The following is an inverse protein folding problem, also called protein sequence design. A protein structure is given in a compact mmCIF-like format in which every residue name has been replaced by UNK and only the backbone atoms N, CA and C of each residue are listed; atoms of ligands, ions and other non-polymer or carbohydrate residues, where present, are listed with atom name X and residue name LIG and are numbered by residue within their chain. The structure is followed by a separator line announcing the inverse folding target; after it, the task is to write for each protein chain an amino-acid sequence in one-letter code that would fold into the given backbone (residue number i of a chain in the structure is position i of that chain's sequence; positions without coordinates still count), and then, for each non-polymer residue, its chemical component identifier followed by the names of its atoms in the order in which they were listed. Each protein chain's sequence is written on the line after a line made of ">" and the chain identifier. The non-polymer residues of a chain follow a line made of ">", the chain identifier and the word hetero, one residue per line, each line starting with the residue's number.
data_IF_340044105265
#
_entry.id   IF_340044105265
#
_cell.length_a   1.000
_cell.length_b   1.000
_cell.length_c   1.000
_cell.angle_alpha   90.00
_cell.angle_beta   90.00
_cell.angle_gamma   90.00
#
_symmetry.space_group_name_H-M   'P 1'
#
loop_
_entity.id
_entity.type
_entity.pdbx_description
1 polymer ?
#
# COMPACT_ATOMS: atom_id res chain seq x y z
N UNK A 1 21.42 -5.62 30.48
CA UNK A 1 21.62 -4.58 29.22
C UNK A 1 20.12 -4.58 28.23
N UNK A 2 19.93 -3.29 28.50
CA UNK A 2 18.80 -3.35 27.46
C UNK A 2 19.02 -3.09 26.21
N UNK A 3 18.14 -4.13 25.22
CA UNK A 3 18.14 -3.18 23.66
C UNK A 3 16.60 -2.86 23.41
N UNK A 4 16.53 -1.54 22.73
CA UNK A 4 15.42 -0.95 22.50
C UNK A 4 14.83 -1.54 21.64
N UNK A 5 13.19 -1.77 21.62
CA UNK A 5 12.29 -1.49 19.97
C UNK A 5 12.30 -2.72 19.47
N UNK A 6 12.88 -4.15 19.50
CA UNK A 6 12.63 -4.91 18.76
C UNK A 6 11.43 -5.67 19.11
N UNK A 7 10.99 -6.68 18.00
CA UNK A 7 9.81 -7.99 18.60
C UNK A 7 10.45 -8.94 18.99
N UNK A 8 10.09 -9.28 20.65
CA UNK A 8 10.73 -10.47 21.42
C UNK A 8 10.10 -11.50 20.82
N UNK A 9 10.57 -11.85 19.71
CA UNK A 9 10.30 -13.37 19.65
C UNK A 9 10.39 -14.32 20.80
N UNK A 10 10.18 -14.38 21.86
CA UNK A 10 10.41 -15.71 22.80
C UNK A 10 10.23 -17.21 22.38
N UNK A 11 11.80 -17.79 22.18
CA UNK A 11 11.33 -19.26 21.74
C UNK A 11 10.75 -20.02 22.90
N UNK A 12 9.48 -19.93 23.05
CA UNK A 12 8.52 -21.14 23.53
C UNK A 12 7.79 -21.87 22.75
N UNK A 13 7.58 -22.96 22.91
CA UNK A 13 7.19 -24.26 22.36
C UNK A 13 5.81 -23.34 21.96
N UNK A 14 5.49 -23.80 20.38
CA UNK A 14 4.40 -23.58 19.54
C UNK A 14 3.63 -22.46 19.65
N UNK A 15 3.84 -21.09 18.83
CA UNK A 15 2.84 -19.95 18.74
C UNK A 15 1.59 -20.75 17.96
N UNK A 16 0.76 -20.96 18.42
CA UNK A 16 -0.90 -21.17 17.86
C UNK A 16 -1.41 -19.81 17.09
N UNK A 17 -1.04 -19.58 15.92
CA UNK A 17 -1.56 -18.23 15.18
C UNK A 17 -2.66 -18.83 14.11
N UNK A 18 -4.03 -18.42 14.46
CA UNK A 18 -5.11 -18.01 13.52
C UNK A 18 -5.07 -17.00 12.43
N UNK A 19 -5.32 -17.32 11.39
CA UNK A 19 -5.13 -16.06 10.52
C UNK A 19 -6.08 -15.83 9.39
N UNK A 20 -7.05 -14.69 9.38
CA UNK A 20 -7.82 -14.79 8.64
C UNK A 20 -7.57 -13.29 7.60
N UNK A 21 -8.31 -13.71 6.12
CA UNK A 21 -8.03 -12.77 5.32
C UNK A 21 -9.12 -12.56 4.68
N UNK A 22 -9.75 -11.21 4.73
CA UNK A 22 -11.71 -10.69 4.40
C UNK A 22 -10.80 -10.19 3.05
N UNK A 23 -11.43 -9.45 2.00
CA UNK A 23 -11.23 -8.89 1.11
C UNK A 23 -11.91 -7.69 1.09
N UNK A 24 -11.39 -6.28 1.30
CA UNK A 24 -12.30 -4.75 1.37
C UNK A 24 -12.85 -4.93 0.08
N UNK A 25 -11.86 -3.96 -0.57
CA UNK A 25 -11.81 -3.69 -1.77
C UNK A 25 -10.84 -3.76 -2.90
N UNK A 26 -10.83 -3.39 -4.10
CA UNK A 26 -10.32 -3.43 -5.58
C UNK A 26 -10.03 -2.04 -5.87
N UNK A 27 -8.53 -1.87 -6.38
CA UNK A 27 -8.21 -0.92 -7.09
C UNK A 27 -7.31 -1.09 -8.33
N UNK A 28 -7.74 -1.08 -9.42
CA UNK A 28 -6.79 -1.27 -10.61
C UNK A 28 -6.28 -2.48 -10.00
N UNK A 29 -5.21 -3.26 -10.37
CA UNK A 29 -4.36 -4.52 -10.11
C UNK A 29 -4.19 -4.66 -8.80
N UNK A 30 -4.15 -3.54 -7.61
CA UNK A 30 -4.45 -3.94 -6.08
C UNK A 30 -5.82 -4.24 -5.14
N UNK A 31 -5.09 -4.77 -4.76
CA UNK A 31 -6.61 -6.10 -4.65
C UNK A 31 -6.51 -5.39 -2.25
N UNK A 32 -7.24 -4.76 -2.12
CA UNK A 32 -7.03 -4.00 -0.50
C UNK A 32 -7.72 -5.11 0.39
N UNK A 33 -7.09 -5.70 1.37
CA UNK A 33 -7.50 -6.96 2.29
C UNK A 33 -7.09 -6.13 3.51
N UNK A 34 -8.38 -7.15 4.72
CA UNK A 34 -8.12 -7.17 6.46
C UNK A 34 -7.48 -7.95 6.95
N UNK A 35 -6.15 -8.07 7.13
CA UNK A 35 -5.54 -9.26 7.70
C UNK A 35 -5.73 -9.33 9.04
N UNK A 36 -6.06 -10.41 9.64
CA UNK A 36 -6.26 -10.74 11.12
C UNK A 36 -5.64 -11.86 11.32
N UNK A 37 -4.52 -11.62 12.20
CA UNK A 37 -3.52 -12.74 13.21
C UNK A 37 -4.28 -12.54 14.76
N UNK A 38 -4.68 -13.70 15.25
CA UNK A 38 -4.85 -13.78 16.41
C UNK A 38 -4.00 -15.27 17.40
N UNK A 39 -3.41 -14.65 18.26
CA UNK A 39 -2.39 -15.88 18.75
C UNK A 39 -3.88 -16.64 19.80
N UNK A 40 -3.59 -17.64 19.40
CA UNK A 40 -4.94 -18.68 19.91
C UNK A 40 -4.00 -19.17 21.78
N UNK A 41 -2.82 -18.51 21.71
CA UNK A 41 -2.22 -18.55 23.24
C UNK A 41 -2.78 -17.75 24.37
N UNK A 42 -2.65 -16.57 24.09
CA UNK A 42 -3.03 -15.43 24.52
C UNK A 42 -4.52 -14.60 24.70
N UNK A 43 -5.11 -15.57 23.41
CA UNK A 43 -6.41 -14.53 22.68
C UNK A 43 -5.83 -13.19 22.08
N UNK A 44 -5.20 -13.15 22.09
CA UNK A 44 -4.59 -11.46 21.32
C UNK A 44 -5.16 -11.34 20.04
N UNK A 45 -5.49 -10.04 19.62
CA UNK A 45 -5.80 -10.35 17.67
C UNK A 45 -5.16 -8.77 17.13
N UNK A 46 -4.09 -8.79 16.63
CA UNK A 46 -3.87 -7.89 15.81
C UNK A 46 -4.56 -7.78 14.03
N UNK A 47 -4.77 -6.51 13.97
CA UNK A 47 -5.42 -6.19 12.23
C UNK A 47 -4.37 -5.43 11.61
N UNK A 48 -4.42 -5.73 10.48
CA UNK A 48 -3.35 -4.71 9.25
C UNK A 48 -3.96 -5.21 7.72
N UNK A 49 -3.45 -3.73 7.33
CA UNK A 49 -3.88 -3.77 5.91
C UNK A 49 -2.98 -4.42 4.79
N UNK A 50 -3.32 -5.80 4.26
CA UNK A 50 -2.98 -6.14 3.26
C UNK A 50 -3.46 -5.59 1.95
N UNK A 51 -1.98 -5.76 0.99
CA UNK A 51 -1.92 -4.78 -0.76
C UNK A 51 -1.75 -5.66 -1.12
N UNK A 52 -2.45 -6.62 -1.90
CA UNK A 52 -2.12 -7.74 -2.68
C UNK A 52 -1.96 -7.37 -4.02
N UNK A 53 -1.27 -7.70 -4.98
CA UNK A 53 -1.27 -7.88 -6.42
C UNK A 53 -1.13 -9.04 -7.07
N UNK A 54 -1.71 -9.39 -7.97
CA UNK A 54 -1.00 -10.51 -8.47
C UNK A 54 -0.56 -10.33 -10.37
N UNK A 55 0.64 -11.29 -10.52
CA UNK A 55 1.43 -10.51 -11.76
C UNK A 55 1.61 -12.05 -12.34
N UNK A 56 1.54 -12.07 -13.79
CA UNK A 56 1.33 -12.81 -14.28
C UNK A 56 2.61 -13.43 -15.65
N UNK A 57 3.74 -13.76 -14.94
CA UNK A 57 4.77 -14.38 -16.67
C UNK A 57 4.23 -15.41 -17.64
N UNK A 58 4.91 -15.70 -18.49
CA UNK A 58 3.94 -16.30 -19.68
C UNK A 58 3.71 -17.92 -19.12
N UNK A 59 4.70 -17.95 -18.07
CA UNK A 59 4.17 -19.51 -17.28
C UNK A 59 3.78 -19.59 -16.04
N UNK A 60 3.36 -18.78 -15.56
CA UNK A 60 3.73 -18.42 -13.98
C UNK A 60 2.56 -17.54 -13.38
N UNK A 61 1.38 -17.25 -12.80
CA UNK A 61 0.40 -16.40 -12.09
C UNK A 61 1.04 -16.41 -10.56
N UNK A 62 1.80 -15.15 -10.10
CA UNK A 62 2.36 -14.97 -9.01
C UNK A 62 1.66 -13.82 -7.67
N UNK A 63 1.40 -14.21 -6.42
CA UNK A 63 0.56 -13.18 -5.51
C UNK A 63 1.54 -12.67 -4.93
N UNK A 64 2.00 -10.93 -4.92
CA UNK A 64 2.89 -10.71 -3.70
C UNK A 64 1.91 -9.72 -2.43
N UNK A 65 1.48 -9.71 -1.44
CA UNK A 65 1.02 -9.30 -0.36
C UNK A 65 1.66 -8.29 0.46
N UNK A 66 1.44 -7.53 0.54
CA UNK A 66 2.31 -6.07 1.34
C UNK A 66 1.45 -5.91 2.55
N UNK A 67 1.80 -6.48 3.51
CA UNK A 67 1.27 -5.68 4.69
C UNK A 67 1.63 -4.71 5.62
N UNK A 68 0.45 -3.74 5.70
CA UNK A 68 0.47 -2.55 6.37
C UNK A 68 -0.21 -2.24 7.57
N UNK A 69 0.67 -1.72 8.85
CA UNK A 69 -0.03 -1.90 9.94
C UNK A 69 -0.95 -0.54 10.13
N UNK A 70 -1.57 -1.25 11.21
CA UNK A 70 -3.04 -0.13 11.38
C UNK A 70 -2.44 1.36 11.65
N UNK A 71 -1.06 1.35 12.15
CA UNK A 71 -0.79 3.04 12.50
C UNK A 71 -0.14 3.53 11.47
N UNK A 72 0.18 2.72 10.14
CA UNK A 72 0.96 3.56 9.21
C UNK A 72 0.16 3.82 8.19
N UNK A 73 -1.13 3.24 8.22
CA UNK A 73 -2.02 3.64 7.06
C UNK A 73 -2.45 5.44 7.17
N UNK A 74 -2.82 5.94 8.30
CA UNK A 74 -3.05 7.66 8.44
C UNK A 74 -1.37 8.03 7.45
N UNK A 75 -0.10 7.95 8.13
CA UNK A 75 0.68 8.70 6.95
C UNK A 75 0.51 8.01 5.70
N UNK A 76 0.17 6.98 4.84
CA UNK A 76 0.02 6.50 3.89
C UNK A 76 -1.09 7.88 3.30
N UNK A 77 -2.36 7.96 3.79
CA UNK A 77 -3.54 8.35 3.52
C UNK A 77 -3.21 9.98 3.63
N UNK A 78 -2.34 10.49 4.44
CA UNK A 78 -2.06 11.83 4.07
C UNK A 78 -1.06 12.50 3.13
N UNK A 79 -0.29 11.09 3.08
CA UNK A 79 0.99 11.30 1.65
C UNK A 79 0.16 11.43 0.56
N UNK A 80 -0.87 10.71 0.76
CA UNK A 80 -1.61 10.78 -0.69
C UNK A 80 -2.55 11.87 -1.04
N UNK A 81 -2.84 12.12 0.10
CA UNK A 81 -4.03 13.46 0.48
C UNK A 81 -2.95 14.67 0.09
N UNK A 82 -1.78 14.66 0.35
CA UNK A 82 -0.53 15.74 -0.46
C UNK A 82 -0.44 15.65 -1.34
N UNK A 83 -0.16 14.79 -2.23
CA UNK A 83 0.43 14.74 -3.33
C UNK A 83 -1.28 15.23 -4.46
N UNK A 84 -2.27 14.67 -3.78
CA UNK A 84 -3.72 15.07 -4.61
C UNK A 84 -3.51 17.03 -4.59
N UNK A 85 -3.13 17.43 -3.14
CA UNK A 85 -3.02 18.85 -3.47
C UNK A 85 -1.91 19.42 -4.38
N UNK A 86 -1.04 18.85 -4.83
CA UNK A 86 0.12 19.08 -5.18
C UNK A 86 -0.51 18.91 -6.93
N UNK A 87 -1.06 18.06 -7.14
CA UNK A 87 -1.55 18.20 -8.17
C UNK A 87 -2.50 19.39 -9.15
N UNK A 88 -2.95 20.53 -7.98
CA UNK A 88 -3.90 21.43 -7.89
C UNK A 88 -3.44 22.92 -8.00
N UNK A 89 -1.36 22.54 -8.41
CA UNK A 89 -1.07 23.98 -7.89
C UNK A 89 -0.66 23.95 -9.41
N UNK A 90 -0.40 25.56 -9.87
CA UNK A 90 -0.46 26.05 -11.08
C UNK A 90 1.18 25.32 -11.49
N UNK A 91 1.28 24.90 -12.86
CA UNK A 91 2.88 24.34 -12.79
C UNK A 91 2.90 25.46 -13.80
N UNK A 92 4.11 26.35 -13.27
CA UNK A 92 4.72 27.25 -14.37
C UNK A 92 6.44 26.95 -14.99
N UNK A 93 6.61 25.82 -14.61
CA UNK A 93 7.96 25.39 -15.63
C UNK A 93 8.14 23.67 -15.27
N UNK A 94 8.77 23.38 -16.15
CA UNK A 94 9.84 21.77 -16.50
C UNK A 94 8.79 20.67 -15.86
N UNK A 95 8.71 19.34 -16.13
CA UNK A 95 8.21 17.94 -15.75
C UNK A 95 8.77 17.89 -14.15
N UNK A 96 7.41 18.14 -13.33
CA UNK A 96 7.38 18.13 -11.96
C UNK A 96 6.99 16.75 -11.71
N UNK A 97 7.79 15.77 -10.86
CA UNK A 97 7.95 14.28 -10.64
C UNK A 97 8.07 14.68 -9.10
N UNK A 98 6.71 14.24 -8.30
CA UNK A 98 6.64 13.89 -7.09
C UNK A 98 6.17 12.31 -6.31
N UNK A 99 7.19 11.88 -5.66
CA UNK A 99 7.34 10.26 -5.49
C UNK A 99 7.12 10.68 -3.66
N UNK A 100 6.24 9.26 -3.26
CA UNK A 100 6.84 8.82 -1.81
C UNK A 100 6.97 7.37 -2.08
N UNK A 101 7.68 6.99 -1.32
CA UNK A 101 8.28 5.44 -0.85
C UNK A 101 7.20 5.37 0.42
N UNK A 102 6.92 4.34 0.40
CA UNK A 102 6.21 3.48 1.93
C UNK A 102 7.32 2.80 2.49
N UNK A 103 7.15 2.38 3.87
CA UNK A 103 7.81 1.86 3.98
C UNK A 103 8.34 0.16 3.56
N UNK A 104 7.43 -0.50 2.86
CA UNK A 104 7.52 -1.61 2.14
C UNK A 104 7.89 -1.57 0.67
N UNK A 105 8.27 -0.45 0.48
CA UNK A 105 9.16 -0.35 -0.90
C UNK A 105 8.21 -0.30 -1.86
N UNK A 106 6.41 0.11 -1.74
CA UNK A 106 5.87 0.99 -3.07
C UNK A 106 5.84 2.31 -3.19
N UNK A 107 6.15 2.35 -4.14
CA UNK A 107 6.28 3.70 -4.65
C UNK A 107 5.24 4.26 -5.50
N UNK A 108 4.54 5.40 -4.74
CA UNK A 108 3.27 6.19 -5.26
C UNK A 108 3.65 7.57 -5.49
N UNK A 109 3.52 7.96 -6.76
CA UNK A 109 3.61 9.41 -7.56
C UNK A 109 3.34 9.62 -8.36
N UNK A 110 3.25 11.17 -8.47
CA UNK A 110 2.64 11.54 -10.11
C UNK A 110 3.77 12.46 -10.86
N UNK A 111 3.46 12.39 -12.09
CA UNK A 111 4.21 13.09 -12.96
C UNK A 111 3.80 13.78 -13.97
N UNK A 112 3.72 15.29 -14.16
CA UNK A 112 3.04 15.92 -14.94
C UNK A 112 3.63 15.91 -16.39
N UNK A 113 2.80 14.82 -17.15
CA UNK A 113 2.85 15.23 -18.57
C UNK A 113 2.92 16.38 -19.31
N UNK A 114 3.23 17.22 -19.89
CA UNK A 114 3.71 18.71 -20.91
C UNK A 114 2.86 18.34 -21.61
N UNK A 115 2.94 16.74 -22.96
CA UNK A 115 2.37 16.61 -23.94
C UNK A 115 0.52 16.80 -23.54
N UNK A 116 0.22 15.93 -22.85
CA UNK A 116 -1.03 16.31 -22.16
C UNK A 116 -1.43 17.40 -21.05
N UNK A 117 -0.73 18.08 -21.03
CA UNK A 117 -1.37 19.03 -19.76
C UNK A 117 -1.59 18.61 -18.86
N UNK A 118 -1.24 17.42 -17.98
CA UNK A 118 -1.85 17.13 -17.21
C UNK A 118 -1.04 16.03 -15.85
N UNK A 119 -1.91 15.78 -14.86
CA UNK A 119 -1.12 14.90 -14.05
C UNK A 119 -1.45 13.57 -14.10
N UNK A 120 -0.32 12.58 -14.38
CA UNK A 120 -0.76 11.00 -14.08
C UNK A 120 0.07 10.70 -13.06
N UNK A 121 -1.11 9.88 -12.10
CA UNK A 121 -0.50 9.43 -10.55
C UNK A 121 0.33 7.89 -11.11
N UNK A 122 0.96 7.40 -10.28
CA UNK A 122 1.61 5.86 -10.30
C UNK A 122 1.70 5.34 -8.91
N UNK A 123 1.86 3.93 -9.41
CA UNK A 123 2.02 3.34 -8.42
C UNK A 123 2.88 2.16 -8.77
N UNK A 124 4.14 1.64 -8.23
CA UNK A 124 5.27 0.81 -8.29
C UNK A 124 5.00 -0.19 -7.17
N UNK A 125 5.00 -1.14 -7.61
CA UNK A 125 4.71 -2.25 -6.32
C UNK A 125 5.61 -2.93 -6.38
N UNK A 126 7.14 -3.28 -5.38
CA UNK A 126 8.12 -4.12 -5.80
C UNK A 126 8.14 -5.34 -5.83
N UNK A 127 8.64 -5.81 -6.93
CA UNK A 127 8.16 -7.29 -7.98
C UNK A 127 9.93 -7.35 -7.75
N UNK A 128 10.11 -8.67 -7.93
CA UNK A 128 11.16 -9.22 -8.51
C UNK A 128 12.22 -9.73 -10.02
N UNK A 129 10.37 -9.87 -10.10
CA UNK A 129 10.62 -10.25 -12.16
C UNK A 129 9.83 -9.69 -13.08
N UNK A 130 9.60 -8.55 -12.73
CA UNK A 130 8.80 -7.61 -13.61
C UNK A 130 9.77 -6.39 -14.05
N UNK A 131 10.08 -5.29 -14.97
CA UNK A 131 9.93 -4.76 -15.38
C UNK A 131 8.68 -3.65 -14.43
N UNK A 132 9.09 -2.41 -13.89
CA UNK A 132 7.88 -1.97 -12.73
C UNK A 132 6.74 -1.74 -13.38
N UNK A 133 6.01 -2.69 -13.20
CA UNK A 133 4.20 -1.93 -13.87
C UNK A 133 3.78 -1.17 -13.22
N UNK A 134 3.97 0.01 -13.95
CA UNK A 134 3.82 1.16 -13.44
C UNK A 134 2.48 1.25 -13.48
N UNK A 135 1.40 1.46 -12.61
CA UNK A 135 -0.26 1.41 -12.36
C UNK A 135 -0.30 2.54 -12.73
N UNK A 136 -0.87 3.36 -14.34
CA UNK A 136 -0.41 4.44 -14.31
C UNK A 136 -2.80 4.95 -13.77
N UNK A 137 -3.05 5.98 -13.10
CA UNK A 137 -4.67 6.26 -12.96
C UNK A 137 -4.54 7.57 -12.75
N UNK A 138 -6.02 8.47 -13.14
CA UNK A 138 -5.95 9.33 -12.85
C UNK A 138 -6.08 10.19 -11.66
N UNK A 139 -6.47 11.53 -11.51
CA UNK A 139 -6.19 12.53 -10.55
C UNK A 139 -7.65 11.86 -9.56
N UNK A 140 -9.35 11.38 -10.57
CA UNK A 140 -9.98 10.71 -9.64
C UNK A 140 -10.11 9.80 -9.23
N UNK A 141 -9.31 8.54 -9.79
CA UNK A 141 -8.56 7.66 -9.52
C UNK A 141 -8.06 7.53 -8.11
N UNK A 142 -7.26 8.44 -7.96
CA UNK A 142 -6.46 8.92 -6.45
C UNK A 142 -7.23 9.31 -5.57
N UNK A 143 -8.20 10.25 -5.99
CA UNK A 143 -9.36 10.41 -4.96
C UNK A 143 -10.15 9.17 -4.65
N UNK A 144 -10.25 8.19 -5.49
CA UNK A 144 -11.09 6.70 -4.96
C UNK A 144 -10.55 6.00 -3.93
N UNK A 145 -8.80 5.78 -4.71
CA UNK A 145 -7.99 5.35 -3.91
C UNK A 145 -7.64 6.04 -2.55
N UNK A 146 -7.76 7.22 -1.97
CA UNK A 146 -8.07 8.14 -1.14
C UNK A 146 -9.06 7.77 -0.24
N UNK A 147 -9.98 7.57 -1.27
CA UNK A 147 -11.49 7.20 -0.37
C UNK A 147 -11.32 5.34 0.11
N UNK A 148 -11.07 4.42 -1.06
CA UNK A 148 -11.18 2.79 -0.53
C UNK A 148 -9.75 2.73 1.19
N UNK A 149 -8.16 3.56 1.00
CA UNK A 149 -8.10 3.62 1.85
C UNK A 149 -8.62 3.60 3.13
N UNK A 150 -9.00 5.33 3.72
CA UNK A 150 -10.33 5.53 4.51
C UNK A 150 -11.18 4.39 5.43
N UNK A 151 -11.64 4.08 3.99
CA UNK A 151 -12.83 2.77 4.43
C UNK A 151 -12.06 2.04 5.21
N UNK A 152 -10.67 1.03 4.48
CA UNK A 152 -10.43 0.42 5.29
C UNK A 152 -9.80 0.33 6.38
N UNK A 153 -8.94 1.86 6.66
CA UNK A 153 -9.20 2.12 8.01
C UNK A 153 -9.81 2.12 9.31
N UNK A 154 -10.97 2.02 8.68
CA UNK A 154 -12.25 2.29 9.85
C UNK A 154 -12.70 0.43 9.94
N UNK A 155 -12.17 -0.58 9.36
CA UNK A 155 -12.36 -1.57 9.13
C UNK A 155 -11.22 -2.58 10.02
N UNK A 156 -9.89 -2.28 10.17
CA UNK A 156 -8.98 -2.41 10.54
C UNK A 156 -9.16 -2.21 12.11
#
# INVERSE_FOLDING_TARGET
>A
MRTSGGLTVSSKKDILLEKEIVNLSKFKTLNLQKITLKDLSDNTTETSLGMMMEYETFDRISKKTLTVEKRELPKIIQSLENLAQKENEKTVDSEKKYKITLMNNIEIGAVYKESLKTWVNYYIFPTEYYSHSVNEFSKDELKDLIKLLRNAEKEL
#
